data_IF_066558337306
#
_entry.id   IF_066558337306
#
_cell.length_a   1.000
_cell.length_b   1.000
_cell.length_c   1.000
_cell.angle_alpha   90.00
_cell.angle_beta   90.00
_cell.angle_gamma   90.00
#
_symmetry.space_group_name_H-M   'P 1'
#
loop_
_entity.id
_entity.type
_entity.pdbx_description
1 polymer ?
#
# COMPACT_ATOMS: atom_id res chain seq x y z
N UNK A 1 0.79 10.85 10.71
CA UNK A 1 0.55 9.65 9.74
C UNK A 1 -1.51 9.64 9.83
N UNK A 2 -2.00 10.38 10.85
CA UNK A 2 -3.40 10.57 10.70
C UNK A 2 -3.75 11.11 9.60
N UNK A 3 -3.68 12.28 9.04
CA UNK A 3 -4.05 12.91 7.77
C UNK A 3 -3.92 12.00 6.21
N UNK A 4 -2.81 10.97 6.54
CA UNK A 4 -2.44 10.17 5.59
C UNK A 4 -3.75 9.22 5.24
N UNK A 5 -3.84 8.56 6.63
CA UNK A 5 -4.97 7.34 6.62
C UNK A 5 -6.04 7.74 6.03
N UNK A 6 -6.33 9.32 6.52
CA UNK A 6 -7.82 9.44 6.26
C UNK A 6 -7.51 10.18 4.63
N UNK A 7 -6.65 10.55 3.56
CA UNK A 7 -7.06 10.63 2.67
C UNK A 7 -6.88 9.12 2.11
N UNK A 8 -6.21 8.10 2.49
CA UNK A 8 -6.16 7.00 1.98
C UNK A 8 -7.86 6.18 2.49
N UNK A 9 -8.43 6.56 3.34
CA UNK A 9 -9.52 6.19 3.95
C UNK A 9 -9.27 4.55 4.56
N UNK A 10 -8.19 4.46 5.15
CA UNK A 10 -7.84 3.76 6.40
C UNK A 10 -9.20 3.43 7.51
N UNK A 11 -9.86 2.36 7.98
CA UNK A 11 -10.38 2.65 8.83
C UNK A 11 -9.72 2.57 10.31
N UNK A 12 -8.93 1.85 10.38
CA UNK A 12 -8.05 2.15 11.80
C UNK A 12 -6.84 2.69 11.94
N UNK A 13 -6.33 3.74 12.96
CA UNK A 13 -4.91 4.16 12.93
C UNK A 13 -4.93 3.88 14.54
N UNK A 14 -4.06 2.79 15.15
CA UNK A 14 -3.09 2.27 16.25
C UNK A 14 -2.15 3.10 16.42
N UNK A 15 -2.11 4.47 17.46
CA UNK A 15 -0.78 4.96 18.02
C UNK A 15 -0.36 4.69 19.79
N UNK A 16 0.51 4.59 19.47
CA UNK A 16 0.77 5.35 20.93
C UNK A 16 1.05 3.59 21.83
N UNK A 17 1.60 2.53 21.17
CA UNK A 17 1.85 1.79 22.09
C UNK A 17 3.25 1.45 21.86
N UNK A 18 3.81 1.05 23.17
CA UNK A 18 5.55 0.77 23.21
C UNK A 18 5.87 -0.82 22.72
N UNK A 19 4.74 -1.91 22.91
CA UNK A 19 5.04 -3.00 21.84
C UNK A 19 4.22 -3.16 20.74
N UNK A 20 3.78 -3.41 19.51
CA UNK A 20 3.64 -3.59 18.29
C UNK A 20 2.66 -4.57 18.48
N UNK A 21 3.29 -5.26 19.21
CA UNK A 21 2.26 -6.85 19.56
C UNK A 21 0.47 -6.36 20.08
N UNK A 22 0.85 -5.33 21.24
CA UNK A 22 -0.19 -5.12 21.75
C UNK A 22 -1.53 -4.37 21.04
N UNK A 23 -0.70 -3.31 20.13
CA UNK A 23 -1.46 -2.44 19.15
C UNK A 23 -2.01 -3.65 18.12
N UNK A 24 -1.32 -4.62 17.52
CA UNK A 24 -2.07 -5.66 16.66
C UNK A 24 -3.24 -6.17 17.51
N UNK A 25 -2.90 -6.98 18.57
CA UNK A 25 -3.73 -7.62 19.03
C UNK A 25 -5.15 -7.06 19.65
N UNK A 26 -5.49 -5.76 19.65
CA UNK A 26 -6.13 -4.62 20.08
C UNK A 26 -7.23 -4.86 18.92
N UNK A 27 -6.38 -4.26 18.26
CA UNK A 27 -7.20 -3.57 16.73
C UNK A 27 -7.84 -5.20 16.29
N UNK A 28 -7.27 -6.42 16.43
CA UNK A 28 -7.78 -7.86 15.95
C UNK A 28 -9.19 -7.92 16.72
N UNK A 29 -9.03 -7.76 17.97
CA UNK A 29 -10.53 -7.62 19.04
C UNK A 29 -11.26 -6.63 18.57
N UNK A 30 -11.28 -5.17 18.67
CA UNK A 30 -11.94 -4.24 18.10
C UNK A 30 -12.59 -4.68 16.48
N UNK A 31 -12.01 -5.17 15.21
CA UNK A 31 -12.66 -5.61 14.32
C UNK A 31 -13.04 -6.56 14.56
N UNK A 32 -13.17 -7.89 15.11
CA UNK A 32 -13.27 -9.09 15.77
C UNK A 32 -12.90 -9.93 14.27
N UNK A 33 -11.53 -9.97 14.33
CA UNK A 33 -10.71 -10.87 13.02
C UNK A 33 -9.85 -11.83 13.93
N UNK A 34 -9.55 -12.67 13.32
CA UNK A 34 -8.82 -14.07 14.12
C UNK A 34 -7.36 -13.32 13.36
N UNK A 35 -6.31 -13.81 14.25
CA UNK A 35 -5.36 -13.36 14.13
C UNK A 35 -4.26 -13.88 12.76
N UNK A 36 -5.19 -15.09 12.67
CA UNK A 36 -4.51 -16.15 11.42
C UNK A 36 -5.06 -15.29 9.61
N UNK A 37 -6.35 -14.75 10.64
CA UNK A 37 -6.61 -13.96 9.44
C UNK A 37 -6.34 -12.18 8.90
N UNK A 38 -5.04 -12.03 9.83
CA UNK A 38 -4.39 -10.68 9.69
C UNK A 38 -3.30 -10.91 8.77
N UNK A 39 -2.44 -9.98 7.84
CA UNK A 39 -1.60 -9.75 7.47
C UNK A 39 -0.84 -8.52 7.97
N UNK A 40 0.89 -8.86 8.55
CA UNK A 40 1.11 -7.92 9.17
C UNK A 40 2.23 -7.45 7.74
N UNK A 41 2.99 -6.30 7.50
CA UNK A 41 3.50 -5.63 7.03
C UNK A 41 4.87 -5.40 8.16
N UNK A 42 6.21 -5.41 8.32
CA UNK A 42 7.18 -4.96 9.00
C UNK A 42 8.51 -4.61 8.44
N UNK A 43 9.28 -3.76 9.19
CA UNK A 43 10.83 -3.72 8.59
C UNK A 43 11.78 -3.44 9.49
N UNK A 44 11.50 -3.78 10.81
CA UNK A 44 12.40 -3.38 11.64
C UNK A 44 12.47 -4.79 12.77
N UNK A 45 13.33 -5.14 13.90
CA UNK A 45 13.27 -5.61 14.94
C UNK A 45 11.87 -5.49 16.17
N UNK A 46 11.65 -4.59 16.06
CA UNK A 46 10.53 -3.75 16.78
C UNK A 46 8.77 -4.52 15.82
N UNK A 47 9.25 -4.91 14.93
CA UNK A 47 8.05 -5.94 14.14
C UNK A 47 7.75 -7.15 14.51
N UNK A 48 8.98 -7.92 14.73
CA UNK A 48 8.91 -9.26 14.92
C UNK A 48 7.68 -9.98 16.26
N UNK A 49 7.42 -9.50 17.07
CA UNK A 49 6.60 -9.30 18.06
C UNK A 49 5.33 -10.04 17.50
N UNK A 50 4.91 -8.63 16.73
CA UNK A 50 3.67 -8.19 15.78
C UNK A 50 3.58 -9.52 15.02
N UNK A 51 4.41 -9.51 14.10
CA UNK A 51 4.79 -10.83 13.17
C UNK A 51 4.46 -12.03 13.14
N UNK A 52 4.74 -12.76 14.50
CA UNK A 52 4.71 -13.80 15.28
C UNK A 52 3.05 -14.42 15.37
N UNK A 53 2.81 -13.29 15.59
CA UNK A 53 1.09 -13.69 16.09
C UNK A 53 0.14 -13.67 14.74
N UNK A 54 0.70 -12.93 13.46
CA UNK A 54 -0.44 -12.68 12.55
C UNK A 54 -0.34 -14.18 11.45
N UNK A 55 -1.22 -14.19 11.04
CA UNK A 55 -1.46 -15.23 9.71
C UNK A 55 -0.27 -15.55 8.58
N UNK A 56 -0.42 -14.11 8.37
CA UNK A 56 0.28 -13.66 7.15
C UNK A 56 1.73 -12.77 7.38
N UNK A 57 2.96 -12.95 7.68
CA UNK A 57 3.54 -11.98 8.10
C UNK A 57 4.57 -11.43 7.13
N UNK A 58 4.87 -10.66 6.86
CA UNK A 58 5.42 -9.93 5.50
C UNK A 58 6.52 -9.02 6.00
N UNK A 59 7.87 -9.02 5.26
CA UNK A 59 9.13 -8.21 5.69
C UNK A 59 9.10 -7.38 3.93
N UNK A 60 9.25 -5.90 4.05
CA UNK A 60 9.82 -5.24 2.91
C UNK A 60 11.49 -5.23 2.59
N UNK A 61 11.47 -4.97 1.33
CA UNK A 61 12.78 -5.64 0.63
C UNK A 61 14.29 -5.07 1.65
N UNK A 62 13.86 -3.50 1.77
CA UNK A 62 15.04 -3.14 2.61
C UNK A 62 15.10 -3.55 4.04
N UNK A 63 13.76 -4.28 4.67
CA UNK A 63 13.97 -4.50 5.86
C UNK A 63 15.12 -5.41 6.81
N UNK A 64 15.08 -5.21 7.60
CA UNK A 64 16.06 -6.03 8.79
C UNK A 64 16.52 -7.44 8.45
N UNK A 65 17.33 -7.64 8.54
CA UNK A 65 17.74 -9.49 8.36
C UNK A 65 16.43 -10.16 9.61
N UNK A 66 16.24 -9.64 10.84
CA UNK A 66 15.36 -10.22 11.79
C UNK A 66 13.99 -10.07 11.16
N UNK A 67 13.51 -9.46 10.46
CA UNK A 67 12.31 -9.18 10.18
C UNK A 67 11.86 -10.10 9.09
N UNK A 68 12.89 -10.16 8.12
CA UNK A 68 12.62 -11.13 7.10
C UNK A 68 12.63 -12.26 7.59
N UNK A 69 13.53 -12.84 8.26
CA UNK A 69 13.32 -14.16 9.02
C UNK A 69 12.06 -14.61 9.44
N UNK A 70 11.49 -14.19 10.28
CA UNK A 70 9.87 -14.01 10.51
C UNK A 70 9.41 -13.96 9.81
N UNK A 71 9.13 -13.18 7.94
CA UNK A 71 8.27 -12.87 7.46
C UNK A 71 8.23 -14.85 6.46
N UNK A 72 6.91 -14.66 6.02
CA UNK A 72 6.81 -15.82 5.07
C UNK A 72 6.83 -15.12 3.10
N UNK A 73 6.26 -13.78 3.48
CA UNK A 73 6.92 -13.37 2.23
C UNK A 73 7.65 -11.79 2.54
N UNK A 74 8.41 -11.36 1.27
CA UNK A 74 9.65 -10.26 1.41
C UNK A 74 9.23 -9.66 0.26
N UNK A 75 8.79 -8.76 0.14
CA UNK A 75 8.52 -7.79 -1.19
C UNK A 75 9.67 -7.05 -2.09
N UNK A 76 9.76 -7.26 -3.73
CA UNK A 76 11.15 -6.69 -4.07
C UNK A 76 11.10 -5.51 -4.40
N UNK A 77 9.70 -4.60 -3.56
CA UNK A 77 9.94 -2.93 -3.42
C UNK A 77 10.14 -2.91 -2.25
N UNK A 78 11.25 -1.80 -1.92
CA UNK A 78 11.84 -1.13 -0.24
C UNK A 78 10.72 -0.32 -0.04
N UNK A 79 10.26 -0.61 1.57
CA UNK A 79 9.32 0.31 2.17
C UNK A 79 9.66 1.79 1.31
N UNK A 80 8.66 2.46 1.78
CA UNK A 80 8.37 4.26 1.43
C UNK A 80 8.52 4.04 0.07
N UNK A 81 8.53 2.78 -0.89
CA UNK A 81 8.74 3.14 -2.85
C UNK A 81 7.77 2.28 -3.34
N UNK A 82 6.44 1.82 -2.43
CA UNK A 82 5.44 1.50 -3.03
C UNK A 82 5.66 -0.19 -2.37
N UNK A 83 6.08 -0.60 -1.74
CA UNK A 83 5.86 -2.33 -1.32
C UNK A 83 4.26 -2.27 -1.14
N UNK A 84 3.42 -1.58 0.13
CA UNK A 84 2.73 -1.31 0.16
C UNK A 84 1.75 -2.18 -0.97
N UNK A 85 1.88 -1.07 -2.08
CA UNK A 85 1.11 -1.28 -3.20
C UNK A 85 1.25 -2.90 -3.90
N UNK A 86 2.83 -3.11 -3.74
CA UNK A 86 3.13 -4.32 -4.18
C UNK A 86 2.28 -5.38 -3.82
N UNK A 87 2.19 -5.39 -2.37
CA UNK A 87 1.55 -6.17 -1.30
C UNK A 87 -0.01 -6.61 -1.66
N UNK A 88 -0.61 -5.32 -1.78
CA UNK A 88 -2.07 -4.99 -2.24
C UNK A 88 -2.43 -5.65 -3.25
N UNK A 89 -1.38 -5.59 -4.65
CA UNK A 89 -1.98 -6.05 -5.64
C UNK A 89 -1.84 -7.64 -5.83
N UNK A 90 -0.74 -7.96 -5.53
CA UNK A 90 -0.23 -9.49 -4.77
C UNK A 90 -1.57 -10.00 -4.05
N UNK A 91 -1.95 -9.84 -2.84
CA UNK A 91 -2.89 -10.24 -2.48
C UNK A 91 -3.88 -10.10 -3.05
N UNK A 92 -4.53 -9.25 -4.15
CA UNK A 92 -5.40 -9.16 -5.12
C UNK A 92 -5.52 -9.83 -6.20
N UNK A 93 -4.33 -10.60 -6.57
CA UNK A 93 -3.58 -11.78 -7.61
C UNK A 93 -4.18 -13.08 -6.88
N UNK A 94 -3.66 -13.07 -5.59
CA UNK A 94 -4.19 -14.52 -4.99
C UNK A 94 -5.65 -14.46 -5.02
N UNK A 95 -6.01 -13.73 -4.50
CA UNK A 95 -7.87 -13.72 -4.32
C UNK A 95 -8.39 -14.07 -5.89
N UNK A 96 -7.70 -13.24 -7.15
CA UNK A 96 -8.13 -13.32 -8.35
C UNK A 96 -9.10 -12.28 -8.79
N UNK A 97 -9.01 -10.99 -8.10
CA UNK A 97 -9.80 -9.73 -8.03
C UNK A 97 -9.23 -8.53 -8.90
N UNK A 98 -7.73 -8.95 -8.85
CA UNK A 98 -7.05 -7.43 -9.72
C UNK A 98 -7.34 -6.82 -10.33
N UNK A 99 -7.70 -7.58 -11.75
CA UNK A 99 -8.43 -6.82 -12.88
C UNK A 99 -9.84 -6.57 -12.98
N UNK A 100 -10.53 -7.03 -11.60
CA UNK A 100 -11.99 -6.58 -11.69
C UNK A 100 -11.88 -5.21 -10.89
N UNK A 101 -10.83 -5.14 -9.73
CA UNK A 101 -11.04 -4.28 -8.84
C UNK A 101 -9.86 -2.95 -10.13
N UNK A 102 -9.15 -3.21 -10.72
CA UNK A 102 -8.48 -2.01 -11.78
C UNK A 102 -9.30 -1.81 -12.34
N UNK A 103 -10.17 -2.62 -13.27
CA UNK A 103 -11.25 -2.22 -13.93
C UNK A 103 -12.29 -1.26 -13.11
N UNK A 104 -13.12 -1.84 -12.47
CA UNK A 104 -13.80 -0.72 -11.09
C UNK A 104 -13.04 0.60 -11.12
N UNK A 105 -12.30 0.62 -10.68
CA UNK A 105 -11.00 2.23 -10.50
C UNK A 105 -11.11 2.87 -11.52
N UNK A 106 -11.17 2.43 -13.08
CA UNK A 106 -10.47 3.02 -14.37
C UNK A 106 -12.40 3.30 -14.69
N UNK A 107 -13.22 2.59 -14.56
CA UNK A 107 -14.88 2.97 -14.46
C UNK A 107 -15.07 4.51 -13.99
N UNK A 108 -15.03 4.34 -12.63
CA UNK A 108 -15.01 5.66 -11.66
C UNK A 108 -14.28 6.41 -11.90
N UNK A 109 -13.26 6.43 -12.23
CA UNK A 109 -12.34 7.75 -12.81
C UNK A 109 -12.90 8.38 -13.96
N UNK A 110 -13.31 7.54 -15.09
CA UNK A 110 -13.95 8.07 -15.84
C UNK A 110 -15.39 8.83 -16.00
N UNK A 111 -16.00 8.42 -15.09
CA UNK A 111 -17.56 8.78 -14.54
C UNK A 111 -17.16 10.46 -13.89
N UNK A 112 -15.82 10.32 -13.11
CA UNK A 112 -15.74 11.63 -12.24
C UNK A 112 -15.02 12.56 -13.00
N UNK A 113 -14.09 11.96 -14.36
CA UNK A 113 -14.15 12.77 -15.65
C UNK A 113 -15.22 13.43 -16.28
N UNK A 114 -15.96 12.34 -16.81
CA UNK A 114 -17.23 13.21 -17.14
C UNK A 114 -18.21 14.25 -16.90
N UNK A 115 -18.01 14.04 -15.41
CA UNK A 115 -18.73 15.08 -14.39
C UNK A 115 -17.90 15.88 -14.52
N UNK A 116 -17.10 16.40 -14.53
CA UNK A 116 -16.15 17.30 -14.04
C UNK A 116 -15.56 17.98 -15.37
N UNK A 117 -16.50 18.25 -15.85
CA UNK A 117 -16.33 19.31 -17.11
C UNK A 117 -15.84 20.13 -17.07
N UNK A 118 -14.76 21.18 -17.16
CA UNK A 118 -14.08 21.94 -17.63
C UNK A 118 -12.69 21.75 -17.77
N UNK A 119 -11.85 20.93 -18.73
CA UNK A 119 -11.14 20.81 -19.07
C UNK A 119 -10.91 22.25 -20.03
N UNK A 120 -9.42 22.49 -18.83
CA UNK A 120 -8.77 24.42 -19.20
C UNK A 120 -8.68 24.14 -20.56
N UNK A 121 -9.21 25.40 -21.66
CA UNK A 121 -8.35 25.10 -22.91
C UNK A 121 -7.38 25.78 -23.08
N UNK A 122 -6.74 24.00 -23.26
CA UNK A 122 -5.20 23.81 -24.04
C UNK A 122 -4.57 24.71 -24.96
N UNK A 123 -5.51 25.26 -25.73
CA UNK A 123 -4.88 26.02 -26.45
C UNK A 123 -4.66 27.23 -26.41
N UNK A 124 -4.62 27.71 -25.11
CA UNK A 124 -3.76 29.22 -24.35
C UNK A 124 -2.60 28.51 -23.70
N UNK A 125 -1.97 27.45 -23.58
CA UNK A 125 -0.66 26.92 -23.20
C UNK A 125 0.21 27.17 -24.61
N UNK A 126 1.38 27.78 -24.33
CA UNK A 126 2.31 28.17 -24.97
C UNK A 126 2.78 27.11 -25.35
N UNK A 127 3.57 26.19 -26.79
CA UNK A 127 4.05 25.40 -27.33
C UNK A 127 5.14 25.20 -26.99
N UNK A 128 5.39 24.32 -25.87
CA UNK A 128 6.45 23.23 -25.51
C UNK A 128 7.07 22.98 -26.36
N UNK A 129 8.00 23.30 -27.79
CA UNK A 129 8.71 22.46 -28.53
C UNK A 129 9.17 21.58 -27.62
N UNK A 130 8.89 20.13 -27.76
CA UNK A 130 10.12 18.96 -27.41
C UNK A 130 11.13 19.51 -28.40
N UNK A 131 12.53 19.78 -28.20
CA UNK A 131 13.78 19.36 -28.31
C UNK A 131 14.22 17.95 -28.43
N UNK A 132 14.41 17.74 -30.09
CA UNK A 132 14.25 16.32 -29.92
C UNK A 132 15.78 16.20 -29.00
N UNK A 133 15.71 14.89 -28.51
CA UNK A 133 17.35 14.81 -27.80
C UNK A 133 17.85 14.04 -28.60
N UNK A 134 19.02 15.16 -28.69
CA UNK A 134 20.02 14.07 -29.95
C UNK A 134 20.49 12.99 -29.37
N UNK A 135 20.32 12.28 -30.68
CA UNK A 135 21.28 10.96 -30.36
C UNK A 135 22.37 10.94 -30.12
N UNK A 136 22.98 10.41 -28.94
CA UNK A 136 24.16 9.95 -28.29
C UNK A 136 24.56 8.66 -29.35
N UNK A 137 25.37 8.53 -30.35
CA UNK A 137 26.35 7.84 -30.77
C UNK A 137 27.48 7.04 -29.30
#
# INVERSE_FOLDING_TARGET
VRRRAEELKIDEVSEGFFFKQDGVETLLQKLNIEAHEAAYVGDDIHDVPAMKIVGLPIAVANARPEAKDHSVYVTTTPGGHGAVRELAEWLLELRGEKESVFAQYLQTSQEKEANHISRPDVSVLPSYSIKDGASAT
#
